data_IF_059964615348
#
_entry.id   IF_059964615348
#
_cell.length_a   1.000
_cell.length_b   1.000
_cell.length_c   1.000
_cell.angle_alpha   90.00
_cell.angle_beta   90.00
_cell.angle_gamma   90.00
#
_symmetry.space_group_name_H-M   'P 1'
#
loop_
_entity.id
_entity.type
_entity.pdbx_description
1 polymer ?
#
# COMPACT_ATOMS: atom_id res chain seq x y z
N UNK A 1 7.82 -21.26 22.61
CA UNK A 1 6.48 -21.16 21.61
C UNK A 1 6.11 -19.69 22.08
N UNK A 2 6.44 -19.08 20.75
CA UNK A 2 6.13 -16.94 20.86
C UNK A 2 6.25 -17.38 19.17
N UNK A 3 5.23 -18.06 19.10
CA UNK A 3 5.29 -17.22 17.19
C UNK A 3 4.19 -17.11 16.52
N UNK A 4 2.95 -17.47 16.77
CA UNK A 4 1.66 -17.25 16.01
C UNK A 4 0.66 -16.24 16.00
N UNK A 5 1.26 -14.97 17.06
CA UNK A 5 0.47 -13.79 17.67
C UNK A 5 0.63 -12.87 16.71
N UNK A 6 2.05 -12.79 16.38
CA UNK A 6 2.10 -11.90 15.21
C UNK A 6 1.54 -12.17 13.73
N UNK A 7 1.70 -12.98 13.25
CA UNK A 7 1.10 -12.98 11.79
C UNK A 7 -0.39 -13.32 11.51
N UNK A 8 -1.17 -13.06 12.77
CA UNK A 8 -2.44 -13.14 13.00
C UNK A 8 -3.34 -11.63 12.93
N UNK A 9 -2.05 -10.47 13.83
CA UNK A 9 -2.41 -9.36 14.00
C UNK A 9 -2.03 -8.85 12.66
N UNK A 10 -0.72 -8.69 11.75
CA UNK A 10 -1.28 -8.68 10.66
C UNK A 10 -2.26 -8.56 9.59
N UNK A 11 -2.97 -9.47 9.36
CA UNK A 11 -3.66 -10.06 9.21
C UNK A 11 -5.10 -9.35 9.16
N UNK A 12 -5.12 -9.13 10.83
CA UNK A 12 -6.49 -8.27 11.17
C UNK A 12 -6.46 -7.03 10.76
N UNK A 13 -5.09 -6.47 11.31
CA UNK A 13 -5.15 -4.71 10.68
C UNK A 13 -4.81 -4.77 9.45
N UNK A 14 -4.81 -5.56 8.31
CA UNK A 14 -4.95 -5.89 6.91
C UNK A 14 -6.58 -5.41 6.13
N UNK A 15 -7.15 -6.28 7.29
CA UNK A 15 -8.90 -6.68 6.99
C UNK A 15 -9.52 -5.68 7.58
N UNK A 16 -8.95 -5.13 9.04
CA UNK A 16 -9.91 -3.36 9.19
C UNK A 16 -9.63 -2.57 8.18
N UNK A 17 -8.51 -2.57 8.07
CA UNK A 17 -8.21 -1.73 6.49
C UNK A 17 -8.83 -1.73 5.58
N UNK A 18 -9.00 -2.65 4.98
CA UNK A 18 -9.50 -2.96 3.95
C UNK A 18 -11.29 -3.01 4.22
N UNK A 19 -11.68 -2.86 4.68
CA UNK A 19 -13.24 -3.06 5.53
C UNK A 19 -13.09 -1.31 5.42
N UNK A 20 -12.23 -0.27 5.53
CA UNK A 20 -12.62 1.31 5.09
C UNK A 20 -12.87 1.39 3.72
N UNK A 21 -14.11 1.80 3.37
CA UNK A 21 -14.69 2.51 2.23
C UNK A 21 -13.36 3.18 1.57
N UNK A 22 -13.34 4.31 1.78
CA UNK A 22 -12.31 5.17 1.64
C UNK A 22 -10.48 4.35 1.05
N UNK A 23 -10.20 3.51 1.91
CA UNK A 23 -9.14 2.40 1.66
C UNK A 23 -9.16 1.91 0.29
N UNK A 24 -10.46 1.05 0.40
CA UNK A 24 -11.22 0.01 -0.36
C UNK A 24 -11.00 1.13 -1.85
N UNK A 25 -11.38 2.13 -1.96
CA UNK A 25 -11.95 2.63 -3.55
C UNK A 25 -10.61 3.33 -4.10
N UNK A 26 -9.42 3.91 -2.83
CA UNK A 26 -7.88 4.36 -2.97
C UNK A 26 -7.13 2.70 -3.91
N UNK A 27 -7.11 1.86 -3.22
CA UNK A 27 -6.54 0.85 -3.88
C UNK A 27 -7.18 0.20 -4.79
N UNK A 28 -8.48 -0.03 -5.38
CA UNK A 28 -9.13 -0.53 -6.32
C UNK A 28 -9.02 0.50 -7.65
N UNK A 29 -8.47 1.69 -7.30
CA UNK A 29 -8.45 2.86 -7.96
C UNK A 29 -7.00 2.85 -8.54
N UNK A 30 -5.75 2.55 -7.56
CA UNK A 30 -4.43 2.40 -8.53
C UNK A 30 -4.76 0.99 -9.16
N UNK A 31 -5.29 0.11 -8.50
CA UNK A 31 -5.59 -1.44 -9.06
C UNK A 31 -5.77 -1.17 -10.65
N UNK A 32 -6.84 -0.26 -10.81
CA UNK A 32 -7.45 -0.06 -12.51
C UNK A 32 -6.63 0.39 -12.88
N UNK A 33 -5.54 1.71 -12.46
CA UNK A 33 -4.71 2.41 -13.31
C UNK A 33 -3.69 1.15 -13.76
N UNK A 34 -3.32 0.79 -12.60
CA UNK A 34 -1.79 -0.59 -12.83
C UNK A 34 -2.28 -1.27 -13.95
N UNK A 35 -3.14 -2.04 -13.89
CA UNK A 35 -4.46 -3.14 -15.01
C UNK A 35 -4.59 -2.33 -16.56
N UNK A 36 -4.31 -0.81 -16.55
CA UNK A 36 -4.83 0.09 -17.73
C UNK A 36 -3.77 0.17 -18.49
N UNK A 37 -2.55 0.51 -17.75
CA UNK A 37 -0.87 0.62 -18.14
C UNK A 37 -0.59 -0.90 -18.52
N UNK A 38 -0.51 -1.23 -17.69
CA UNK A 38 -0.23 -3.05 -18.19
C UNK A 38 -1.15 -3.72 -19.48
N UNK A 39 -2.47 -3.17 -19.70
CA UNK A 39 -3.25 -3.44 -20.95
C UNK A 39 -2.20 -3.05 -22.15
N UNK A 40 -2.17 -1.43 -21.79
CA UNK A 40 -1.77 -0.18 -22.56
C UNK A 40 -0.12 -0.95 -22.88
N UNK A 41 0.86 -1.01 -22.32
CA UNK A 41 2.31 -1.45 -22.37
C UNK A 41 2.35 -2.50 -23.33
N UNK A 42 1.29 -3.90 -22.93
CA UNK A 42 1.36 -4.71 -23.76
C UNK A 42 1.12 -5.20 -25.53
N UNK A 43 -0.23 -4.00 -25.48
CA UNK A 43 -0.07 -3.75 -26.92
C UNK A 43 0.62 -2.48 -28.32
N UNK A 44 0.94 -1.57 -26.80
CA UNK A 44 1.54 -0.51 -27.85
C UNK A 44 3.40 -0.73 -27.74
N UNK A 45 3.88 -1.27 -26.69
CA UNK A 45 5.44 -1.80 -27.05
C UNK A 45 5.64 -3.23 -27.11
N UNK A 46 4.53 -4.16 -27.19
CA UNK A 46 4.42 -5.54 -27.60
C UNK A 46 5.18 -6.39 -26.87
N UNK A 47 5.56 -6.05 -25.64
CA UNK A 47 5.73 -6.76 -24.27
C UNK A 47 4.92 -7.71 -23.59
N UNK A 48 5.10 -8.87 -22.76
CA UNK A 48 4.91 -9.68 -22.43
C UNK A 48 3.86 -9.40 -21.30
N UNK A 49 2.38 -10.16 -21.07
CA UNK A 49 1.57 -9.36 -20.64
C UNK A 49 2.46 -9.57 -18.92
N UNK A 50 3.86 -10.07 -18.23
CA UNK A 50 4.47 -9.86 -17.22
C UNK A 50 5.23 -9.03 -17.13
N UNK A 51 6.09 -8.63 -18.39
CA UNK A 51 7.00 -7.60 -18.70
C UNK A 51 6.07 -6.09 -18.78
N UNK A 52 4.95 -6.33 -19.02
CA UNK A 52 4.07 -4.98 -18.98
C UNK A 52 3.38 -4.52 -17.52
N UNK A 53 3.26 -5.72 -16.85
CA UNK A 53 2.92 -5.35 -15.09
C UNK A 53 3.87 -4.79 -14.34
N UNK A 54 5.11 -5.55 -14.99
CA UNK A 54 6.13 -5.40 -14.21
C UNK A 54 6.92 -3.90 -14.04
N UNK A 55 6.82 -3.66 -15.47
CA UNK A 55 7.32 -2.07 -15.48
C UNK A 55 6.00 -1.33 -15.43
N UNK A 56 4.79 -1.53 -15.36
CA UNK A 56 3.60 -0.47 -14.57
C UNK A 56 3.80 -0.39 -13.33
N UNK A 57 4.26 -1.78 -12.59
CA UNK A 57 4.18 -1.48 -10.98
C UNK A 57 5.61 -0.80 -10.94
N UNK A 58 6.56 -1.06 -11.19
CA UNK A 58 8.00 -0.64 -10.10
C UNK A 58 8.04 0.95 -10.80
N UNK A 59 6.89 1.20 -11.71
CA UNK A 59 7.00 2.74 -12.17
C UNK A 59 5.86 3.81 -11.37
N UNK A 60 4.82 3.22 -11.12
CA UNK A 60 4.11 3.75 -10.40
C UNK A 60 4.07 3.78 -8.97
N UNK A 61 5.08 3.16 -8.45
CA UNK A 61 6.05 2.97 -6.87
C UNK A 61 7.23 3.86 -6.94
N UNK A 62 7.61 4.44 -7.74
CA UNK A 62 9.24 5.20 -8.44
C UNK A 62 10.06 4.50 -8.30
N UNK A 63 9.83 3.20 -8.16
CA UNK A 63 11.43 2.53 -7.98
C UNK A 63 12.16 2.29 -9.34
N UNK A 64 11.66 2.16 -10.77
CA UNK A 64 11.83 2.33 -11.55
C UNK A 64 13.69 2.06 -12.25
N UNK A 65 13.36 0.78 -11.74
CA UNK A 65 15.05 -0.21 -12.86
C UNK A 65 15.74 0.44 -13.58
N UNK A 66 15.06 0.68 -14.64
CA UNK A 66 15.48 0.96 -15.82
C UNK A 66 16.22 0.00 -16.78
N UNK A 67 15.55 -1.30 -16.57
CA UNK A 67 15.57 -2.48 -17.31
C UNK A 67 14.61 -2.94 -18.73
N UNK A 68 13.38 -1.81 -18.15
CA UNK A 68 11.95 -1.56 -18.95
C UNK A 68 11.95 -0.16 -19.47
N UNK A 69 11.99 0.04 -20.53
CA UNK A 69 11.19 1.78 -21.09
C UNK A 69 10.94 1.86 -22.57
N UNK A 70 10.02 2.56 -22.38
CA UNK A 70 8.86 2.55 -23.70
C UNK A 70 9.80 3.29 -24.81
N UNK A 71 9.58 2.49 -25.68
CA UNK A 71 10.91 3.03 -27.32
C UNK A 71 10.07 3.56 -28.12
N UNK A 72 8.51 3.72 -28.29
CA UNK A 72 7.52 4.18 -28.84
C UNK A 72 6.60 5.91 -28.66
N UNK A 73 6.75 6.68 -29.45
CA UNK A 73 6.61 7.80 -29.03
C UNK A 73 5.22 7.94 -28.10
N UNK A 74 4.46 7.11 -28.40
CA UNK A 74 2.81 7.24 -27.86
C UNK A 74 3.33 6.41 -26.27
N UNK A 75 4.26 5.58 -26.18
CA UNK A 75 4.40 4.77 -25.06
C UNK A 75 5.00 5.68 -23.90
N UNK A 76 5.83 6.77 -24.61
CA UNK A 76 6.82 7.87 -23.92
C UNK A 76 5.88 8.84 -23.13
N UNK A 77 4.91 9.40 -24.00
CA UNK A 77 3.47 10.31 -23.79
C UNK A 77 2.46 9.66 -22.97
N UNK A 78 2.22 8.40 -23.12
CA UNK A 78 1.38 7.85 -21.88
C UNK A 78 1.98 7.76 -20.67
N UNK A 79 3.34 7.32 -20.60
CA UNK A 79 4.51 7.02 -19.26
C UNK A 79 3.92 8.25 -18.27
N UNK A 80 4.29 10.03 -19.37
CA UNK A 80 3.87 10.88 -18.90
C UNK A 80 2.67 11.14 -17.94
N UNK A 81 2.01 10.88 -18.62
CA UNK A 81 0.17 10.90 -18.56
C UNK A 81 0.19 10.13 -17.25
N UNK A 82 0.57 8.62 -16.78
CA UNK A 82 0.38 7.95 -16.40
C UNK A 82 1.35 8.11 -15.31
N UNK A 83 2.49 8.58 -14.82
CA UNK A 83 3.02 9.33 -13.77
C UNK A 83 2.43 10.34 -12.79
N UNK A 84 2.03 11.47 -13.77
CA UNK A 84 1.27 12.70 -13.24
C UNK A 84 0.01 11.91 -12.34
N UNK A 85 -0.70 11.21 -12.90
CA UNK A 85 -2.44 10.70 -12.31
C UNK A 85 -1.71 9.14 -11.05
N UNK A 86 -0.90 8.65 -11.87
CA UNK A 86 -1.35 7.78 -10.93
C UNK A 86 0.06 7.46 -9.70
N UNK A 87 0.87 8.09 -9.69
CA UNK A 87 1.53 8.54 -8.72
C UNK A 87 0.80 9.11 -7.51
N UNK A 88 0.00 10.22 -7.96
CA UNK A 88 -0.97 10.57 -7.06
C UNK A 88 -2.03 9.72 -6.23
N UNK A 89 -2.20 9.13 -6.83
CA UNK A 89 -3.35 7.68 -6.51
C UNK A 89 -2.83 6.95 -5.37
N UNK A 90 -1.64 6.90 -5.72
CA UNK A 90 -0.60 5.47 -5.49
C UNK A 90 -0.51 6.15 -4.22
N UNK A 91 0.09 6.99 -4.24
CA UNK A 91 1.05 7.45 -2.35
C UNK A 91 -0.78 7.81 -1.69
N UNK A 92 -1.59 8.38 -1.96
CA UNK A 92 -2.50 8.77 -1.45
C UNK A 92 -3.45 7.11 -0.79
N UNK A 93 -3.16 6.38 -1.65
CA UNK A 93 -3.43 4.97 -1.38
C UNK A 93 -2.72 4.44 -0.18
N UNK A 94 -1.55 4.49 -0.87
CA UNK A 94 -0.51 4.02 0.55
C UNK A 94 -0.69 4.53 1.63
N UNK A 95 0.12 5.83 1.43
CA UNK A 95 -0.74 6.82 2.79
C UNK A 95 -1.54 6.17 3.68
N UNK A 96 -2.75 6.08 3.14
CA UNK A 96 -3.89 5.89 4.08
C UNK A 96 -4.02 4.57 4.36
N UNK A 97 -3.70 3.34 3.82
CA UNK A 97 -3.45 2.06 4.27
C UNK A 97 -2.73 2.36 5.33
N UNK A 98 -1.06 2.85 5.41
CA UNK A 98 0.04 2.94 6.51
C UNK A 98 -1.00 3.77 7.44
N UNK A 99 -1.75 5.09 8.04
CA UNK A 99 -1.96 5.22 8.53
C UNK A 99 -3.22 4.26 9.46
N UNK A 100 -4.52 3.49 8.65
CA UNK A 100 -4.81 2.72 9.30
C UNK A 100 -4.22 1.53 10.08
N UNK A 101 -3.24 1.55 10.14
CA UNK A 101 -2.17 0.23 10.42
C UNK A 101 -1.64 0.77 11.47
N UNK A 102 -0.99 1.92 11.32
CA UNK A 102 -0.28 3.17 12.97
C UNK A 102 -1.60 2.91 13.54
N UNK A 103 -2.50 3.47 13.48
CA UNK A 103 -3.65 3.26 14.47
C UNK A 103 -4.11 2.09 15.16
N UNK A 104 -4.36 0.76 14.33
CA UNK A 104 -4.46 -0.13 15.21
C UNK A 104 -3.47 -0.70 15.86
N UNK A 105 -1.74 -0.45 15.95
CA UNK A 105 -1.16 -0.06 16.41
C UNK A 105 -0.74 0.46 18.01
N UNK A 106 -1.33 1.59 17.74
CA UNK A 106 -1.24 2.52 18.56
C UNK A 106 -2.01 2.15 19.53
N UNK A 107 -3.76 2.14 19.21
CA UNK A 107 -4.57 1.46 20.52
C UNK A 107 -4.38 0.01 21.20
N UNK A 108 -3.52 -0.40 20.58
CA UNK A 108 -3.32 -1.51 21.35
C UNK A 108 -2.41 -1.40 22.27
N UNK A 109 -1.11 -0.96 21.74
CA UNK A 109 -0.01 0.23 22.75
C UNK A 109 -0.59 1.09 23.92
N UNK A 110 -1.80 1.70 23.98
CA UNK A 110 -2.43 2.46 24.70
C UNK A 110 -2.95 1.17 25.66
N UNK A 111 -3.70 0.13 25.50
CA UNK A 111 -4.47 -0.56 26.37
C UNK A 111 -3.37 -1.07 27.09
N UNK A 112 -1.92 -1.41 26.44
CA UNK A 112 -0.78 -1.95 27.72
C UNK A 112 -0.69 -1.22 28.64
N UNK A 113 -0.87 -0.37 28.53
CA UNK A 113 -0.28 1.15 29.12
C UNK A 113 -0.88 0.88 30.51
N UNK A 114 -2.07 1.23 30.11
CA UNK A 114 -3.45 1.01 31.26
C UNK A 114 -3.48 0.23 32.59
N UNK A 115 -2.85 -0.81 32.38
CA UNK A 115 -3.11 -1.95 33.02
C UNK A 115 -1.69 -2.05 34.28
N UNK A 116 -1.18 -1.23 34.39
CA UNK A 116 0.18 -0.98 35.57
C UNK A 116 -0.98 -1.01 36.57
N UNK A 117 -0.76 -2.14 37.35
CA UNK A 117 -1.09 -2.34 39.24
C UNK A 117 -0.99 -0.76 39.64
N UNK A 118 -2.00 -0.24 40.15
CA UNK A 118 -1.91 0.88 41.08
C UNK A 118 -0.65 0.35 42.34
N UNK A 119 0.40 0.63 42.66
CA UNK A 119 1.06 0.39 43.72
C UNK A 119 0.39 0.70 45.09
N UNK A 120 -0.07 -0.40 46.05
CA UNK A 120 -0.12 -0.73 47.19
C UNK A 120 -0.02 0.46 48.08
N UNK A 121 -1.15 1.69 48.52
CA UNK A 121 -1.30 2.78 49.47
C UNK A 121 -0.72 1.83 50.32
N UNK A 122 0.94 2.55 51.19
CA UNK A 122 1.32 2.22 52.02
C UNK A 122 0.20 3.45 53.23
N UNK A 123 -0.92 2.62 54.11
CA UNK A 123 -1.00 3.28 55.52
C UNK A 123 -0.06 3.35 56.52
N UNK A 124 0.34 4.65 56.40
CA UNK A 124 1.41 5.12 57.51
C UNK A 124 0.15 5.07 58.90
N UNK A 125 -0.18 4.37 59.79
CA UNK A 125 -0.60 4.50 60.94
C UNK A 125 0.80 5.31 61.85
#
# INVERSE_FOLDING_TARGET
MTAPLKYSFFGSAARDALRNPKVRVLLLLSCMIIITATVFYHFQEGWGWIDALYFSVITIATVGYGDFAPHTPLGKLFTVGYLIFGIGVFVVATATFAEHLLQHIRSELIHTDGKRPTAPKHKSD
#
